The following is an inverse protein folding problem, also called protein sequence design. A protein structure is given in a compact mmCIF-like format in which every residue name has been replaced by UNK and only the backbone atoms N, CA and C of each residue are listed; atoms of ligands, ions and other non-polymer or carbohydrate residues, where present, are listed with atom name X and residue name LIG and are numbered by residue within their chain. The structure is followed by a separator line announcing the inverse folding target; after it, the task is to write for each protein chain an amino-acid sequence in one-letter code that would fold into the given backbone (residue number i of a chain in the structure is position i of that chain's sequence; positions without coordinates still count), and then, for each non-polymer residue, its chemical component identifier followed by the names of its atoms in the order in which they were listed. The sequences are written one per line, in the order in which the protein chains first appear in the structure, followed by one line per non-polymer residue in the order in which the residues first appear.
data_IF_249892208885
#
_entry.id   IF_249892208885
#
_cell.length_a   1.000
_cell.length_b   1.000
_cell.length_c   1.000
_cell.angle_alpha   90.00
_cell.angle_beta   90.00
_cell.angle_gamma   90.00
#
_symmetry.space_group_name_H-M   'P 1'
#
loop_
_entity.id
_entity.type
_entity.pdbx_description
1 polymer ?
#
# COMPACT_ATOMS: atom_id res chain seq x y z
N UNK A 1 2.06 -42.79 0.24
CA UNK A 1 3.81 -42.46 -0.34
C UNK A 1 4.45 -41.37 0.50
N UNK A 2 5.09 -42.05 0.92
CA UNK A 2 6.23 -41.11 1.94
C UNK A 2 6.97 -40.50 1.18
N UNK A 3 6.83 -39.45 0.47
CA UNK A 3 8.54 -38.83 -0.81
C UNK A 3 9.58 -38.73 0.41
N UNK A 4 10.26 -39.54 0.30
CA UNK A 4 11.61 -39.20 1.08
C UNK A 4 12.36 -38.06 0.49
N UNK A 5 12.71 -36.85 0.59
CA UNK A 5 13.28 -35.88 0.00
C UNK A 5 14.87 -36.33 0.48
N UNK A 6 15.67 -36.14 -0.91
CA UNK A 6 17.01 -36.33 -0.59
C UNK A 6 17.92 -35.15 -0.28
N UNK A 7 18.52 -34.87 0.60
CA UNK A 7 18.88 -33.57 1.15
C UNK A 7 20.73 -33.65 0.61
N UNK A 8 21.42 -33.34 0.39
CA UNK A 8 22.84 -32.69 0.14
C UNK A 8 23.23 -32.47 1.34
N UNK A 9 24.57 -32.96 2.12
CA UNK A 9 24.64 -32.59 3.40
C UNK A 9 25.64 -31.87 3.51
N UNK A 10 25.98 -31.37 2.28
CA UNK A 10 26.86 -29.73 2.27
C UNK A 10 26.16 -28.63 2.66
N UNK A 11 26.33 -27.81 3.53
CA UNK A 11 26.09 -26.56 3.67
C UNK A 11 26.27 -25.68 2.25
N UNK A 12 27.07 -25.59 1.73
CA UNK A 12 26.46 -24.94 0.28
C UNK A 12 26.21 -25.75 -0.83
N UNK A 13 24.82 -26.72 -0.74
CA UNK A 13 24.79 -27.26 -1.81
C UNK A 13 23.42 -26.51 -2.35
N UNK A 14 22.70 -26.48 -3.22
CA UNK A 14 21.55 -25.77 -3.47
C UNK A 14 20.26 -26.55 -2.97
N UNK A 15 19.32 -25.77 -2.58
CA UNK A 15 18.44 -26.56 -2.05
C UNK A 15 17.71 -27.52 -3.28
N UNK A 16 16.90 -28.67 -2.88
CA UNK A 16 16.27 -29.14 -3.85
C UNK A 16 15.12 -28.43 -4.30
N UNK A 17 15.06 -28.30 -5.51
CA UNK A 17 13.67 -27.02 -5.90
C UNK A 17 12.30 -27.48 -5.77
N UNK A 18 12.52 -28.90 -6.35
CA UNK A 18 11.23 -29.35 -5.85
C UNK A 18 10.41 -29.73 -4.64
N UNK A 19 11.78 -30.23 -3.96
CA UNK A 19 11.06 -29.78 -2.41
C UNK A 19 10.61 -28.78 -1.68
N UNK A 20 11.60 -27.43 -2.34
CA UNK A 20 10.85 -26.34 -1.69
C UNK A 20 9.46 -25.88 -2.56
N UNK A 21 9.18 -26.18 -3.67
CA UNK A 21 8.01 -26.16 -4.27
C UNK A 21 6.71 -26.98 -2.99
N UNK A 22 7.14 -28.14 -2.61
CA UNK A 22 6.22 -28.65 -2.18
C UNK A 22 5.85 -28.07 -0.18
N UNK A 23 7.14 -27.99 0.10
CA UNK A 23 7.21 -27.83 1.32
C UNK A 23 7.07 -26.18 2.05
N UNK A 24 6.40 -25.27 0.68
CA UNK A 24 6.59 -23.76 0.75
C UNK A 24 5.24 -23.72 0.65
N UNK A 25 4.39 -22.98 1.30
CA UNK A 25 3.04 -22.47 0.88
C UNK A 25 3.14 -20.93 0.97
N UNK A 26 3.18 -20.29 -0.06
CA UNK A 26 2.37 -18.74 0.00
C UNK A 26 1.34 -17.97 -0.41
N UNK A 27 0.33 -17.60 0.13
CA UNK A 27 -0.96 -16.85 -0.80
C UNK A 27 -0.93 -16.10 -0.28
N UNK A 28 -1.36 -15.22 -1.59
CA UNK A 28 -1.49 -13.29 -1.31
C UNK A 28 -3.30 -13.18 -1.60
N UNK A 29 -3.96 -12.56 -0.60
CA UNK A 29 -5.09 -11.85 -1.37
C UNK A 29 -4.41 -10.21 -1.27
N UNK A 30 -5.65 -9.46 -2.16
CA UNK A 30 -5.03 -8.08 -1.86
C UNK A 30 -6.64 -7.84 -2.74
N UNK A 31 -7.51 -6.85 -2.22
CA UNK A 31 -7.95 -6.21 -2.78
C UNK A 31 -8.10 -4.51 -2.59
N UNK A 32 -8.63 -3.74 -3.96
CA UNK A 32 -8.29 -2.04 -3.95
C UNK A 32 -10.04 -1.84 -4.35
N UNK A 33 -10.13 -0.57 -3.68
CA UNK A 33 -11.23 0.49 -3.88
C UNK A 33 -10.37 2.01 -4.63
N UNK A 34 -10.94 2.33 -5.65
CA UNK A 34 -10.90 3.26 -5.80
C UNK A 34 -12.24 4.34 -6.41
N UNK A 35 -12.30 5.29 -5.71
CA UNK A 35 -13.61 6.04 -5.93
C UNK A 35 -13.21 7.91 -6.06
N UNK A 36 -13.77 8.20 -7.10
CA UNK A 36 -14.12 9.80 -7.17
C UNK A 36 -15.02 10.54 -7.15
N UNK A 37 -15.70 11.46 -6.67
CA UNK A 37 -16.62 12.31 -7.02
C UNK A 37 -16.20 13.81 -7.25
N UNK A 38 -16.95 14.06 -8.28
CA UNK A 38 -16.33 15.64 -8.81
C UNK A 38 -17.74 16.21 -8.93
N UNK A 39 -17.90 17.54 -8.48
CA UNK A 39 -18.67 18.91 -8.72
C UNK A 39 -18.36 19.64 -9.19
N UNK A 40 -18.91 20.52 -10.28
CA UNK A 40 -18.45 21.57 -11.22
C UNK A 40 -19.76 22.37 -11.00
N UNK A 41 -20.56 23.52 -10.24
CA UNK A 41 -20.97 24.09 -10.36
C UNK A 41 -20.85 25.82 -11.04
N UNK A 42 -21.67 25.98 -11.99
CA UNK A 42 -21.68 27.36 -12.32
C UNK A 42 -22.48 28.33 -11.57
N UNK A 43 -22.35 29.13 -10.79
CA UNK A 43 -22.99 30.27 -10.04
C UNK A 43 -24.23 30.78 -10.66
N UNK A 44 -25.75 30.13 -11.17
CA UNK A 44 -26.91 30.65 -11.33
C UNK A 44 -26.76 32.13 -10.91
N UNK A 45 -26.97 32.87 -12.04
CA UNK A 45 -27.22 34.65 -12.13
C UNK A 45 -25.91 35.28 -12.10
N UNK A 46 -25.04 34.41 -12.20
CA UNK A 46 -23.53 35.15 -11.64
C UNK A 46 -22.56 33.98 -12.87
N UNK A 47 -22.83 33.76 -13.78
CA UNK A 47 -22.14 32.52 -14.97
C UNK A 47 -20.58 32.92 -15.21
N UNK A 48 -20.33 33.99 -14.57
CA UNK A 48 -19.20 34.13 -14.65
C UNK A 48 -18.19 33.44 -13.79
N UNK A 49 -18.65 32.87 -12.81
CA UNK A 49 -18.11 32.30 -11.56
C UNK A 49 -18.18 31.45 -11.76
N UNK A 50 -17.23 30.22 -12.02
CA UNK A 50 -17.29 28.30 -11.11
C UNK A 50 -16.82 28.11 -10.04
N UNK A 51 -17.40 27.16 -9.78
CA UNK A 51 -17.23 26.39 -8.37
C UNK A 51 -16.54 25.05 -8.58
N UNK A 52 -15.59 24.42 -8.29
CA UNK A 52 -15.06 23.06 -8.75
C UNK A 52 -15.04 22.66 -7.06
N UNK A 53 -15.31 20.95 -7.17
CA UNK A 53 -14.78 20.33 -5.93
C UNK A 53 -14.62 18.91 -6.55
N UNK A 54 -13.58 18.28 -5.84
CA UNK A 54 -12.96 16.62 -6.25
C UNK A 54 -12.23 16.30 -4.67
N UNK A 55 -13.31 14.74 -4.55
CA UNK A 55 -13.18 13.87 -3.67
C UNK A 55 -12.93 12.87 -4.19
N UNK A 56 -11.45 12.74 -3.62
CA UNK A 56 -10.86 11.34 -4.26
C UNK A 56 -10.22 10.49 -3.46
N UNK A 57 -10.73 8.87 -3.27
CA UNK A 57 -10.20 7.92 -1.82
C UNK A 57 -9.65 6.82 -3.00
N UNK A 58 -8.64 6.52 -2.25
CA UNK A 58 -7.85 5.06 -2.55
C UNK A 58 -7.82 4.44 -1.76
N UNK A 59 -8.06 3.06 -1.43
CA UNK A 59 -8.23 1.83 -0.52
C UNK A 59 -7.67 0.55 -0.80
N UNK A 60 -6.38 0.08 -0.34
CA UNK A 60 -6.29 -0.86 -0.80
C UNK A 60 -5.56 -1.98 0.87
N UNK A 61 -5.73 -3.10 0.29
CA UNK A 61 -5.74 -3.85 1.51
C UNK A 61 -4.82 -5.27 0.59
N UNK A 62 -4.12 -5.68 1.53
CA UNK A 62 -3.15 -6.87 1.27
C UNK A 62 -2.91 -8.05 2.41
N UNK A 63 -3.58 -9.06 2.30
CA UNK A 63 -2.91 -10.22 3.31
C UNK A 63 -2.22 -11.40 3.01
N UNK A 64 -0.88 -11.61 2.92
CA UNK A 64 0.30 -12.42 2.61
C UNK A 64 0.36 -13.80 3.54
N UNK A 65 -0.24 -14.91 3.56
CA UNK A 65 0.19 -16.16 4.89
C UNK A 65 1.26 -16.75 3.77
N UNK A 66 2.28 -17.41 4.58
CA UNK A 66 3.49 -17.97 4.29
C UNK A 66 3.41 -19.53 5.30
N UNK A 67 3.37 -20.36 4.62
CA UNK A 67 3.89 -21.49 5.46
C UNK A 67 5.18 -22.38 4.60
N UNK A 68 5.75 -22.82 5.51
CA UNK A 68 7.37 -23.56 5.64
C UNK A 68 7.36 -24.97 6.68
N UNK A 69 6.75 -26.08 6.01
CA UNK A 69 6.99 -27.39 6.54
C UNK A 69 8.02 -27.37 7.41
N UNK A 70 7.63 -28.57 8.45
CA UNK A 70 8.71 -29.31 9.55
C UNK A 70 9.76 -29.60 9.01
N UNK A 71 9.83 -29.82 7.27
CA UNK A 71 10.85 -30.90 6.85
C UNK A 71 11.55 -30.20 6.06
N UNK A 72 11.54 -29.01 6.01
CA UNK A 72 11.68 -27.81 5.16
C UNK A 72 13.79 -27.55 5.49
N UNK A 73 14.19 -27.98 4.12
CA UNK A 73 15.83 -28.43 4.60
C UNK A 73 16.75 -26.70 4.46
N UNK A 74 16.01 -25.62 3.94
CA UNK A 74 16.51 -24.37 4.35
C UNK A 74 15.96 -23.29 5.32
N UNK A 75 15.49 -23.89 6.52
CA UNK A 75 15.09 -23.68 8.01
C UNK A 75 15.95 -24.15 9.26
N UNK A 76 16.15 -23.12 9.77
CA UNK A 76 16.97 -23.46 11.14
C UNK A 76 15.85 -23.91 11.90
N UNK A 77 14.43 -23.83 11.56
CA UNK A 77 13.31 -24.07 12.74
C UNK A 77 12.64 -25.63 12.12
N UNK A 78 12.07 -25.95 12.83
CA UNK A 78 10.69 -27.28 12.59
C UNK A 78 9.40 -26.83 12.03
N UNK A 79 9.90 -25.90 10.60
CA UNK A 79 8.80 -25.02 10.46
C UNK A 79 8.45 -23.97 10.86
N UNK A 80 7.59 -23.24 9.77
CA UNK A 80 7.16 -21.73 10.49
C UNK A 80 6.26 -21.12 9.71
N UNK A 81 5.28 -20.63 10.39
CA UNK A 81 3.98 -20.11 9.71
C UNK A 81 4.18 -18.36 9.99
N UNK A 82 3.84 -17.46 9.21
CA UNK A 82 3.60 -15.89 9.21
C UNK A 82 2.52 -15.48 8.68
N UNK A 83 2.18 -14.30 8.66
CA UNK A 83 1.30 -13.48 7.74
C UNK A 83 1.87 -11.83 7.74
N UNK A 84 1.78 -11.19 6.63
CA UNK A 84 1.69 -9.68 6.48
C UNK A 84 0.07 -9.38 6.06
N UNK A 85 0.03 -8.24 7.00
CA UNK A 85 -1.04 -7.38 6.38
C UNK A 85 -0.99 -5.86 6.24
N UNK A 86 -0.96 -5.46 5.29
CA UNK A 86 -0.74 -4.26 4.58
C UNK A 86 -1.76 -3.54 4.41
N UNK A 87 -2.67 -2.79 4.65
CA UNK A 87 -3.94 -1.62 4.85
C UNK A 87 -2.94 -0.35 4.61
N UNK A 88 -3.72 0.52 3.38
CA UNK A 88 -3.18 1.75 2.47
C UNK A 88 -4.71 2.25 2.02
N UNK A 89 -4.17 3.64 2.99
CA UNK A 89 -5.85 4.00 2.12
C UNK A 89 -5.22 5.93 1.88
N UNK A 90 -5.47 6.49 1.14
CA UNK A 90 -5.22 8.22 0.35
C UNK A 90 -6.68 8.57 0.51
N UNK A 91 -6.68 9.36 0.63
CA UNK A 91 -8.10 10.51 0.58
C UNK A 91 -7.26 12.00 0.01
N UNK A 92 -8.19 11.85 -0.65
CA UNK A 92 -7.99 13.38 -1.78
C UNK A 92 -8.90 14.29 -1.70
N UNK A 93 -8.68 15.75 -1.28
CA UNK A 93 -9.79 16.81 -1.81
C UNK A 93 -9.22 17.84 -2.36
N UNK A 94 -9.90 18.26 -3.32
CA UNK A 94 -9.53 19.83 -4.07
C UNK A 94 -10.61 20.78 -4.44
N UNK A 95 -10.75 21.69 -4.35
CA UNK A 95 -11.34 22.47 -4.89
C UNK A 95 -10.87 24.23 -5.34
N UNK A 96 -11.94 24.69 -5.91
CA UNK A 96 -11.20 25.83 -6.48
C UNK A 96 -12.61 26.70 -6.76
N UNK A 97 -11.93 28.01 -7.18
CA UNK A 97 -12.99 29.33 -7.58
C UNK A 97 -12.23 29.83 -8.92
N UNK A 98 -13.20 29.79 -9.43
CA UNK A 98 -12.62 30.11 -10.49
C UNK A 98 -13.81 31.14 -11.48
N UNK A 99 -12.93 32.64 -11.66
CA UNK A 99 -13.52 33.43 -12.31
C UNK A 99 -13.26 34.25 -13.88
N UNK A 100 -13.81 33.45 -14.60
CA UNK A 100 -13.98 34.08 -16.26
C UNK A 100 -14.81 35.31 -16.39
N UNK A 101 -14.40 36.27 -17.45
CA UNK A 101 -14.75 37.40 -17.49
C UNK A 101 -14.26 37.72 -19.54
N UNK A 102 -14.95 37.68 -20.01
CA UNK A 102 -14.91 38.61 -21.18
C UNK A 102 -15.18 40.23 -21.32
N UNK A 103 -14.43 41.15 -21.48
CA UNK A 103 -14.83 42.46 -21.59
C UNK A 103 -14.80 43.24 -22.76
N UNK A 104 -14.57 42.63 -23.93
CA UNK A 104 -14.52 42.56 -24.99
C UNK A 104 -13.92 40.99 -26.27
N UNK A 105 -14.27 41.16 -27.32
CA UNK A 105 -13.48 40.21 -28.49
C UNK A 105 -12.14 39.95 -28.13
N UNK A 106 -11.67 40.67 -27.66
CA UNK A 106 -9.56 40.94 -27.80
C UNK A 106 -9.90 41.32 -26.11
N UNK A 107 -10.84 41.27 -24.91
CA UNK A 107 -10.11 41.10 -23.60
C UNK A 107 -10.67 39.85 -22.25
N UNK A 108 -9.79 38.64 -22.27
CA UNK A 108 -10.45 38.19 -21.79
C UNK A 108 -9.80 38.38 -20.36
N UNK A 109 -10.10 37.61 -19.38
CA UNK A 109 -9.49 38.02 -17.96
C UNK A 109 -10.10 36.67 -17.09
N UNK A 110 -9.17 35.58 -16.91
CA UNK A 110 -9.53 34.31 -15.74
C UNK A 110 -8.68 34.48 -14.65
N UNK A 111 -9.11 34.57 -13.53
CA UNK A 111 -8.26 34.05 -12.18
C UNK A 111 -8.99 33.26 -11.50
N UNK A 112 -8.20 32.13 -10.89
CA UNK A 112 -8.47 30.93 -10.19
C UNK A 112 -8.08 30.91 -8.61
N UNK A 113 -8.46 30.51 -7.36
CA UNK A 113 -7.75 30.34 -6.20
C UNK A 113 -8.37 28.85 -5.83
N UNK A 114 -7.69 28.16 -5.32
CA UNK A 114 -7.76 26.72 -5.08
C UNK A 114 -6.89 26.54 -3.59
N UNK A 115 -7.14 25.24 -3.37
CA UNK A 115 -6.99 24.50 -2.23
C UNK A 115 -7.11 23.18 -2.11
N UNK A 116 -6.11 22.51 -1.82
CA UNK A 116 -5.90 20.45 -1.98
C UNK A 116 -5.56 20.71 -0.69
N UNK A 117 -6.09 19.31 0.00
CA UNK A 117 -5.66 18.88 0.92
C UNK A 117 -5.32 16.85 0.41
N UNK A 118 -4.45 16.33 0.75
CA UNK A 118 -4.10 14.85 0.95
C UNK A 118 -3.86 14.28 2.51
N UNK A 119 -4.67 12.99 2.16
CA UNK A 119 -4.02 12.37 3.77
C UNK A 119 -3.80 11.10 3.13
N UNK A 120 -2.45 10.68 3.59
CA UNK A 120 -2.07 9.18 3.78
C UNK A 120 -1.93 8.37 4.92
N UNK A 121 -1.77 7.03 4.61
CA UNK A 121 -2.07 6.25 5.64
C UNK A 121 -1.88 4.91 5.01
N UNK A 122 -1.08 4.50 5.88
CA UNK A 122 0.04 2.90 5.40
C UNK A 122 -0.24 2.45 6.96
N UNK A 123 -0.34 0.93 6.95
CA UNK A 123 -0.17 0.06 8.32
C UNK A 123 0.23 -0.80 7.73
N UNK A 124 1.10 -1.48 8.34
CA UNK A 124 1.67 -2.54 7.96
C UNK A 124 2.10 -3.29 9.31
N UNK A 125 1.10 -4.79 9.32
CA UNK A 125 1.80 -5.61 9.90
C UNK A 125 2.50 -6.93 10.17
N UNK A 126 3.53 -7.30 10.01
CA UNK A 126 3.98 -8.71 10.04
C UNK A 126 4.16 -9.62 10.97
N UNK A 127 4.05 -10.80 11.22
CA UNK A 127 4.18 -11.43 11.88
C UNK A 127 4.29 -13.18 11.94
N UNK A 128 5.32 -14.13 12.34
CA UNK A 128 6.18 -15.14 12.15
C UNK A 128 6.74 -15.94 13.03
N UNK A 129 5.60 -17.01 12.96
CA UNK A 129 6.57 -17.85 14.30
C UNK A 129 6.76 -19.14 13.71
N UNK A 130 7.90 -19.69 14.44
CA UNK A 130 8.57 -21.32 14.24
C UNK A 130 9.02 -21.45 15.70
N UNK A 131 9.20 -23.14 15.11
CA UNK A 131 9.83 -23.99 16.03
C UNK A 131 10.69 -23.87 15.83
N UNK A 132 12.19 -23.75 16.79
CA UNK A 132 13.35 -24.41 17.26
C UNK A 132 13.83 -25.31 16.77
N UNK A 133 14.82 -25.84 15.35
CA UNK A 133 15.36 -27.26 15.25
C UNK A 133 16.72 -27.10 16.52
N UNK A 134 16.82 -28.35 16.99
CA UNK A 134 18.04 -28.19 18.03
C UNK A 134 19.21 -27.99 17.03
N UNK A 135 19.38 -27.19 16.49
CA UNK A 135 20.94 -26.53 16.21
C UNK A 135 21.82 -26.69 16.99
N UNK A 136 21.65 -26.57 18.11
CA UNK A 136 22.65 -26.06 19.17
C UNK A 136 22.81 -27.26 20.61
N UNK A 137 22.57 -28.32 20.52
CA UNK A 137 22.47 -28.85 21.26
C UNK A 137 21.79 -28.87 22.48
N UNK A 138 20.93 -27.82 22.78
CA UNK A 138 20.12 -27.65 23.30
C UNK A 138 18.96 -28.33 23.71
N UNK A 139 18.70 -29.74 24.28
CA UNK A 139 16.64 -30.09 24.51
C UNK A 139 16.17 -29.32 25.05
N UNK A 140 16.48 -28.21 25.49
CA UNK A 140 15.63 -27.28 26.54
C UNK A 140 14.66 -26.38 25.32
N UNK A 141 15.12 -26.37 24.35
CA UNK A 141 14.56 -25.61 23.02
C UNK A 141 14.05 -26.02 22.00
N UNK A 142 13.89 -27.40 21.96
CA UNK A 142 13.76 -28.54 21.22
C UNK A 142 11.94 -28.05 21.31
N UNK A 143 11.13 -28.41 20.19
CA UNK A 143 9.74 -27.69 19.99
C UNK A 143 9.13 -26.44 20.39
N UNK A 144 10.01 -25.71 21.11
CA UNK A 144 9.49 -24.82 21.67
C UNK A 144 9.31 -23.56 20.64
N UNK A 145 7.96 -22.59 20.40
CA UNK A 145 7.89 -22.01 19.34
C UNK A 145 8.32 -20.59 19.93
N UNK A 146 8.85 -20.13 18.77
CA UNK A 146 9.33 -18.56 19.15
C UNK A 146 9.44 -17.73 17.86
N UNK A 147 8.83 -16.70 18.48
CA UNK A 147 8.16 -15.56 17.11
C UNK A 147 9.86 -15.54 16.05
N UNK A 148 9.76 -15.49 14.79
CA UNK A 148 10.87 -15.29 13.94
C UNK A 148 10.97 -13.75 13.39
N UNK A 149 9.98 -13.42 13.21
CA UNK A 149 9.80 -11.37 12.63
C UNK A 149 8.11 -11.38 13.45
N UNK A 150 8.27 -10.37 14.09
CA UNK A 150 7.10 -9.25 14.39
C UNK A 150 7.91 -8.17 14.04
N UNK A 151 6.69 -7.24 13.65
CA UNK A 151 7.03 -5.64 13.16
C UNK A 151 5.67 -5.28 12.66
N UNK A 152 5.65 -3.86 13.46
CA UNK A 152 4.59 -3.21 13.14
C UNK A 152 4.97 -2.02 12.68
N UNK A 153 4.22 -1.15 11.34
CA UNK A 153 4.43 0.20 10.86
C UNK A 153 3.35 0.90 10.92
N UNK A 154 3.14 1.80 11.39
CA UNK A 154 2.03 2.69 10.96
C UNK A 154 2.44 3.95 10.39
N UNK A 155 2.60 4.65 9.37
CA UNK A 155 2.90 6.18 8.95
C UNK A 155 1.11 6.92 8.71
N UNK A 156 1.24 7.98 8.82
CA UNK A 156 0.49 9.10 8.87
C UNK A 156 0.86 10.36 8.31
N UNK A 157 0.34 11.03 7.31
CA UNK A 157 1.20 12.12 6.80
C UNK A 157 0.01 12.71 5.84
N UNK A 158 0.13 14.31 6.02
CA UNK A 158 -0.73 15.37 5.36
C UNK A 158 -0.33 15.76 4.77
N UNK A 159 -0.90 16.23 3.23
CA UNK A 159 -0.31 17.35 2.48
C UNK A 159 -1.39 18.50 2.21
N UNK A 160 -1.08 19.85 2.44
CA UNK A 160 -2.11 20.38 2.09
C UNK A 160 -1.58 22.04 1.32
N UNK A 161 -2.25 22.38 0.51
CA UNK A 161 -1.72 23.21 -0.34
C UNK A 161 -2.34 24.06 -1.20
N UNK A 162 -2.10 25.80 -1.58
CA UNK A 162 -3.29 26.75 -1.94
C UNK A 162 -2.23 27.27 -3.21
N UNK A 163 -2.94 26.93 -4.20
CA UNK A 163 -2.82 27.31 -5.66
C UNK A 163 -3.38 28.80 -5.96
N UNK A 164 -2.89 29.76 -6.88
CA UNK A 164 -3.58 30.42 -7.66
C UNK A 164 -2.78 31.04 -9.15
N UNK A 165 -4.09 31.04 -9.91
CA UNK A 165 -3.82 31.59 -11.52
C UNK A 165 -4.38 32.47 -11.67
N UNK A 166 -3.75 33.60 -12.49
CA UNK A 166 -4.49 34.71 -13.02
C UNK A 166 -4.05 35.26 -14.59
N UNK A 167 -4.75 34.89 -15.58
CA UNK A 167 -4.04 35.21 -16.64
C UNK A 167 -5.33 36.55 -17.56
N UNK A 168 -4.91 37.44 -18.04
CA UNK A 168 -5.59 38.03 -18.74
C UNK A 168 -4.76 38.29 -20.33
N UNK A 169 -5.53 38.36 -21.23
CA UNK A 169 -5.23 38.58 -22.77
C UNK A 169 -6.18 39.91 -22.80
N UNK A 170 -5.10 40.51 -23.16
CA UNK A 170 -5.25 41.93 -24.01
C UNK A 170 -4.77 42.32 -25.47
N UNK A 171 -5.04 42.62 -26.24
CA UNK A 171 -4.23 43.66 -27.20
C UNK A 171 -5.38 44.78 -27.88
N UNK A 172 -4.36 45.58 -27.78
CA UNK A 172 -4.70 47.16 -28.51
C UNK A 172 -4.76 47.33 -29.85
#
# INVERSE_FOLDING_TARGET
NDSIWVYANDAQSTTNPLASLEQQSSVAKSGSFVGNLEVDYQVHGFEDLRLHANFGADYSYGKQQYENSAFGTANHYYGWKGFDIKNKYNLQFNAYIQYYKDFSDTQHFDIMAGYEWQHFYNDYVTEGNGIIRDTNNDPSKRGVKYPISESSFKRESYLVSFFGRANYIGWN
#
